data_IF_886521320009
#
_entry.id   IF_886521320009
#
_cell.length_a   1.000
_cell.length_b   1.000
_cell.length_c   1.000
_cell.angle_alpha   90.00
_cell.angle_beta   90.00
_cell.angle_gamma   90.00
#
_symmetry.space_group_name_H-M   'P 1'
#
loop_
_entity.id
_entity.type
_entity.pdbx_description
1 polymer ?
#
# COMPACT_ATOMS: atom_id res chain seq x y z
N UNK A 1 -19.79 -6.10 1.41
CA UNK A 1 -20.28 -5.00 0.98
C UNK A 1 -19.33 -3.83 0.44
N UNK A 2 -18.21 -4.07 -0.29
CA UNK A 2 -17.76 -3.39 -1.42
C UNK A 2 -18.21 -4.00 -2.73
N UNK A 3 -19.20 -4.99 -3.00
CA UNK A 3 -19.41 -5.14 -4.27
C UNK A 3 -20.76 -4.84 -4.61
N UNK A 4 -21.16 -3.54 -3.80
CA UNK A 4 -22.44 -2.77 -4.17
C UNK A 4 -22.10 -1.67 -4.65
N UNK A 5 -21.00 -0.99 -4.36
CA UNK A 5 -20.66 0.67 -4.58
C UNK A 5 -20.10 0.41 -5.83
N UNK A 6 -18.69 0.24 -6.35
CA UNK A 6 -18.14 -0.61 -7.68
C UNK A 6 -19.67 -0.72 -9.10
N UNK A 7 -19.79 -1.59 -8.50
CA UNK A 7 -21.40 -1.99 -9.71
C UNK A 7 -22.61 -1.13 -9.45
N UNK A 8 -22.65 -0.04 -8.17
CA UNK A 8 -23.44 1.32 -8.36
C UNK A 8 -22.95 1.80 -9.09
N UNK A 9 -22.02 2.50 -9.01
CA UNK A 9 -21.29 3.67 -9.69
C UNK A 9 -21.35 3.48 -11.52
N UNK A 10 -20.74 2.24 -11.67
CA UNK A 10 -20.89 1.53 -13.21
C UNK A 10 -22.37 1.62 -13.37
N UNK A 11 -23.74 0.82 -12.77
CA UNK A 11 -24.70 1.24 -12.88
C UNK A 11 -25.31 2.82 -12.88
N UNK A 12 -24.97 3.27 -11.75
CA UNK A 12 -25.37 4.72 -11.79
C UNK A 12 -24.59 5.67 -13.71
N UNK A 13 -23.76 5.26 -13.67
CA UNK A 13 -22.83 6.08 -14.59
C UNK A 13 -23.56 5.16 -15.83
N UNK A 14 -23.90 4.07 -16.23
CA UNK A 14 -24.94 3.60 -17.43
C UNK A 14 -26.16 3.86 -17.30
N UNK A 15 -27.30 3.97 -16.04
CA UNK A 15 -28.39 4.54 -16.18
C UNK A 15 -28.58 5.61 -16.50
N UNK A 16 -27.65 6.41 -16.00
CA UNK A 16 -27.42 7.88 -16.51
C UNK A 16 -27.22 8.29 -17.53
N UNK A 17 -26.35 7.44 -18.24
CA UNK A 17 -26.30 7.46 -20.01
C UNK A 17 -26.99 7.35 -20.45
N UNK A 18 -27.97 5.78 -20.25
CA UNK A 18 -29.64 5.36 -20.92
C UNK A 18 -30.61 6.43 -20.54
N UNK A 19 -30.79 7.04 -19.32
CA UNK A 19 -31.63 7.92 -19.13
C UNK A 19 -31.38 9.10 -20.20
N UNK A 20 -30.38 9.75 -20.38
CA UNK A 20 -29.75 10.81 -21.51
C UNK A 20 -29.90 10.05 -22.92
N UNK A 21 -30.22 9.12 -23.37
CA UNK A 21 -30.44 8.64 -24.65
C UNK A 21 -32.10 8.07 -24.55
N UNK A 22 -32.48 7.85 -23.81
CA UNK A 22 -34.06 7.40 -23.64
C UNK A 22 -35.36 8.72 -23.55
N UNK A 23 -34.79 9.59 -23.17
CA UNK A 23 -35.10 11.25 -23.10
C UNK A 23 -34.95 11.90 -24.64
N UNK A 24 -34.42 11.21 -25.92
CA UNK A 24 -34.37 11.92 -27.04
C UNK A 24 -35.23 11.20 -28.14
N UNK A 25 -36.05 10.30 -27.62
CA UNK A 25 -37.36 9.94 -28.27
C UNK A 25 -38.38 10.18 -28.21
N UNK A 26 -39.20 11.36 -27.41
CA UNK A 26 -40.29 11.55 -27.57
C UNK A 26 -40.29 13.06 -27.37
N UNK A 27 -40.74 13.79 -27.86
CA UNK A 27 -41.54 15.47 -27.60
C UNK A 27 -41.01 16.73 -28.02
N UNK A 28 -41.27 17.04 -28.98
CA UNK A 28 -41.42 18.89 -29.05
C UNK A 28 -41.57 19.67 -28.15
N UNK A 29 -40.62 20.29 -27.32
CA UNK A 29 -40.55 21.73 -26.97
C UNK A 29 -39.36 22.37 -26.53
N UNK A 30 -38.65 23.74 -27.16
CA UNK A 30 -37.77 23.95 -26.48
C UNK A 30 -36.31 23.86 -26.08
N UNK A 31 -35.34 23.63 -27.18
CA UNK A 31 -33.87 22.78 -27.03
C UNK A 31 -33.34 23.65 -26.46
N UNK A 32 -33.51 23.41 -25.12
CA UNK A 32 -32.19 23.85 -24.17
C UNK A 32 -30.81 22.94 -24.33
N UNK A 33 -29.90 23.75 -25.20
CA UNK A 33 -28.87 23.23 -25.81
C UNK A 33 -28.23 21.88 -24.73
N UNK A 34 -28.31 20.68 -24.91
CA UNK A 34 -28.02 19.83 -24.02
C UNK A 34 -26.15 20.11 -24.12
N UNK A 35 -25.55 19.98 -23.18
CA UNK A 35 -24.22 20.08 -22.74
C UNK A 35 -23.37 19.37 -23.56
N UNK A 36 -22.78 19.21 -24.89
CA UNK A 36 -22.60 18.62 -25.80
C UNK A 36 -20.71 18.30 -25.69
N UNK A 37 -20.81 17.14 -24.79
CA UNK A 37 -19.19 17.33 -24.02
C UNK A 37 -18.24 17.07 -24.81
N UNK A 38 -17.33 17.83 -25.01
CA UNK A 38 -16.34 18.00 -26.51
C UNK A 38 -15.12 16.74 -26.18
N UNK A 39 -15.67 16.02 -27.16
CA UNK A 39 -14.64 14.44 -27.29
C UNK A 39 -13.12 15.00 -26.78
N UNK A 40 -12.70 16.24 -26.80
CA UNK A 40 -10.92 16.37 -26.49
C UNK A 40 -11.27 16.69 -25.09
N UNK A 41 -12.16 17.13 -24.30
CA UNK A 41 -12.39 17.74 -23.57
C UNK A 41 -12.18 16.00 -22.36
N UNK A 42 -13.03 14.73 -23.06
CA UNK A 42 -12.89 13.55 -22.26
C UNK A 42 -12.13 12.91 -22.65
N UNK A 43 -10.79 13.16 -23.54
CA UNK A 43 -9.40 12.61 -24.00
C UNK A 43 -8.70 12.91 -22.82
N UNK A 44 -8.53 14.51 -22.58
CA UNK A 44 -7.67 15.15 -21.61
C UNK A 44 -8.33 14.21 -20.24
N UNK A 45 -9.63 14.27 -19.86
CA UNK A 45 -9.82 13.67 -18.50
C UNK A 45 -9.52 12.27 -17.51
N UNK A 46 -9.39 11.51 -19.29
CA UNK A 46 -8.95 10.29 -19.25
C UNK A 46 -7.42 10.03 -18.72
N UNK A 47 -7.05 10.61 -20.14
CA UNK A 47 -5.62 10.62 -19.89
C UNK A 47 -5.12 11.05 -18.60
N UNK A 48 -5.29 12.38 -17.66
CA UNK A 48 -4.86 13.13 -16.72
C UNK A 48 -5.61 12.09 -15.49
N UNK A 49 -6.42 11.48 -15.38
CA UNK A 49 -6.85 10.20 -14.41
C UNK A 49 -6.09 8.96 -14.73
N UNK A 50 -5.61 8.41 -15.69
CA UNK A 50 -4.58 7.28 -16.05
C UNK A 50 -3.09 8.06 -15.38
N UNK A 51 -3.07 9.10 -15.63
CA UNK A 51 -1.88 9.51 -15.52
C UNK A 51 -1.47 9.44 -13.84
N UNK A 52 -2.57 10.14 -13.26
CA UNK A 52 -2.88 10.24 -11.55
C UNK A 52 -3.24 8.43 -11.07
N UNK A 53 -3.37 7.29 -11.76
CA UNK A 53 -3.15 5.66 -11.27
C UNK A 53 -1.86 5.56 -11.69
N UNK A 54 -0.92 5.78 -12.80
CA UNK A 54 0.22 5.52 -12.76
C UNK A 54 0.93 6.37 -11.42
N UNK A 55 0.82 7.43 -11.51
CA UNK A 55 2.02 8.07 -10.40
C UNK A 55 1.15 7.87 -9.03
N UNK A 56 0.09 7.36 -8.85
CA UNK A 56 -0.15 6.61 -7.38
C UNK A 56 0.52 5.33 -7.38
N UNK A 57 0.37 4.30 -7.78
CA UNK A 57 0.70 3.26 -8.24
C UNK A 57 2.16 2.93 -8.50
N UNK A 58 3.04 4.13 -8.84
CA UNK A 58 4.67 4.36 -7.83
C UNK A 58 5.02 4.46 -7.29
N UNK A 59 4.27 5.56 -7.00
CA UNK A 59 4.52 5.95 -5.60
C UNK A 59 4.19 4.78 -4.13
N UNK A 60 3.32 4.20 -4.24
CA UNK A 60 2.44 3.07 -2.95
C UNK A 60 3.68 1.82 -3.56
N UNK A 61 3.94 1.54 -5.13
CA UNK A 61 5.00 0.29 -5.34
C UNK A 61 5.99 0.89 -4.64
N UNK A 62 6.84 1.84 -5.01
CA UNK A 62 8.05 2.28 -5.02
C UNK A 62 8.54 2.56 -3.21
N UNK A 63 7.79 3.33 -2.45
CA UNK A 63 8.07 4.10 -1.35
C UNK A 63 7.07 3.34 -0.47
N UNK A 64 5.70 2.66 -0.74
CA UNK A 64 4.92 2.23 0.25
C UNK A 64 5.19 1.00 0.39
N UNK A 65 5.66 -0.04 -0.72
CA UNK A 65 6.25 -1.64 -0.62
C UNK A 65 7.67 -1.55 -0.48
N UNK A 66 8.12 -1.70 -1.60
CA UNK A 66 9.98 -2.22 -1.99
C UNK A 66 10.45 -1.29 -0.73
N UNK A 67 10.89 -0.30 -0.51
CA UNK A 67 11.37 0.96 0.62
C UNK A 67 11.03 0.06 1.75
N UNK A 68 10.21 0.01 2.59
CA UNK A 68 9.73 -0.75 3.39
C UNK A 68 10.17 -2.01 3.65
N UNK A 69 9.81 -2.68 2.75
CA UNK A 69 10.47 -3.90 3.08
C UNK A 69 11.92 -4.34 2.70
N UNK A 70 12.81 -3.09 2.61
CA UNK A 70 14.17 -3.31 2.34
C UNK A 70 14.48 -3.03 4.10
N UNK A 71 13.65 -1.70 4.31
CA UNK A 71 13.74 -1.25 5.60
C UNK A 71 13.83 -2.64 7.38
N UNK A 72 12.78 -3.29 7.19
CA UNK A 72 12.54 -4.03 7.85
C UNK A 72 13.21 -5.40 7.93
N UNK A 73 14.09 -5.37 7.04
CA UNK A 73 15.30 -6.75 6.89
C UNK A 73 16.70 -5.75 7.24
N UNK A 74 16.80 -4.92 6.95
CA UNK A 74 17.97 -4.07 7.19
C UNK A 74 18.69 -4.09 8.84
N UNK A 75 19.71 -4.97 8.69
CA UNK A 75 20.34 -4.94 9.99
C UNK A 75 21.15 -3.78 10.47
N UNK A 76 20.99 -3.11 11.31
CA UNK A 76 21.89 -2.06 12.28
C UNK A 76 23.49 -2.46 11.71
N UNK A 77 24.43 -1.51 11.46
CA UNK A 77 25.55 -1.85 10.72
C UNK A 77 26.60 -2.50 11.90
N UNK A 78 26.28 -2.45 13.25
CA UNK A 78 27.09 -3.06 14.51
C UNK A 78 26.53 -4.26 14.31
N UNK A 79 25.49 -5.08 13.92
CA UNK A 79 25.30 -6.26 13.84
C UNK A 79 25.65 -7.00 12.67
N UNK A 80 26.78 -6.68 11.77
CA UNK A 80 27.25 -6.78 10.64
C UNK A 80 28.78 -7.16 10.74
N UNK A 81 29.33 -6.23 11.88
CA UNK A 81 30.86 -5.97 12.22
C UNK A 81 31.58 -7.28 12.73
N UNK A 82 32.29 -7.62 12.08
CA UNK A 82 33.49 -9.03 12.66
C UNK A 82 34.07 -8.11 13.37
N UNK A 83 34.08 -8.60 14.61
CA UNK A 83 35.46 -7.72 15.40
C UNK A 83 36.24 -8.42 15.12
N UNK A 84 37.37 -7.60 14.38
CA UNK A 84 38.75 -8.22 13.81
C UNK A 84 39.28 -8.63 15.41
N UNK A 85 39.55 -10.29 15.07
CA UNK A 85 40.10 -10.87 16.11
C UNK A 85 41.35 -10.16 16.36
N UNK A 86 41.61 -9.55 17.78
CA UNK A 86 42.88 -9.29 18.03
C UNK A 86 44.11 -9.94 17.50
N UNK A 87 44.70 -9.34 16.45
CA UNK A 87 45.82 -10.27 16.06
C UNK A 87 46.83 -9.46 16.77
N UNK A 88 47.44 -10.24 17.73
CA UNK A 88 48.42 -9.57 18.76
C UNK A 88 49.58 -9.66 18.02
N UNK A 89 49.80 -8.82 17.01
CA UNK A 89 50.99 -8.78 16.48
C UNK A 89 51.72 -7.02 17.24
N UNK A 90 52.63 -7.90 17.80
CA UNK A 90 53.76 -6.74 18.48
C UNK A 90 54.46 -5.86 18.07
N UNK A 91 54.39 -5.66 16.29
CA UNK A 91 54.70 -4.86 15.50
C UNK A 91 53.99 -3.44 14.70
N UNK A 92 52.68 -3.87 14.92
CA UNK A 92 52.05 -2.13 14.32
C UNK A 92 51.71 -1.27 15.33
N UNK A 93 53.09 -0.42 15.35
CA UNK A 93 53.31 1.16 15.64
C UNK A 93 52.66 1.81 14.40
N UNK A 94 51.65 1.69 14.03
CA UNK A 94 51.23 2.67 13.19
C UNK A 94 49.95 3.61 13.83
N UNK A 95 49.94 4.59 14.25
CA UNK A 95 49.44 6.19 14.52
C UNK A 95 48.23 5.77 13.88
N UNK A 96 47.03 4.92 14.72
CA UNK A 96 45.73 5.09 14.10
C UNK A 96 44.98 6.49 15.22
N UNK A 97 44.88 7.35 14.53
CA UNK A 97 44.08 8.48 15.27
C UNK A 97 42.91 8.00 16.01
N UNK A 98 41.98 8.17 17.33
CA UNK A 98 41.32 7.34 17.02
C UNK A 98 39.73 8.24 16.58
N UNK A 99 39.92 8.80 16.08
CA UNK A 99 38.91 9.91 15.61
C UNK A 99 38.18 9.57 13.90
N UNK A 100 38.66 8.81 13.30
CA UNK A 100 39.01 8.31 12.11
C UNK A 100 37.94 6.71 11.85
N UNK A 101 38.05 5.77 13.04
CA UNK A 101 37.76 4.49 13.08
C UNK A 101 36.05 4.95 13.36
N UNK A 102 35.35 5.96 13.42
CA UNK A 102 34.12 5.71 14.27
C UNK A 102 32.86 6.34 13.33
N UNK A 103 33.18 6.75 12.22
CA UNK A 103 31.61 6.92 11.31
C UNK A 103 31.03 5.46 11.32
N UNK A 104 30.06 5.52 12.23
CA UNK A 104 29.35 4.73 12.24
C UNK A 104 28.54 4.15 11.23
N UNK A 105 28.43 3.34 9.92
CA UNK A 105 28.27 3.36 8.26
C UNK A 105 26.40 3.33 8.54
N UNK A 106 26.35 4.73 7.75
CA UNK A 106 24.62 4.82 7.88
C UNK A 106 24.11 4.18 7.31
N UNK A 107 22.80 3.36 7.75
CA UNK A 107 21.88 2.29 7.24
C UNK A 107 21.37 2.73 5.51
N UNK A 108 21.74 1.83 4.54
CA UNK A 108 20.94 2.19 3.32
C UNK A 108 19.85 3.03 2.88
N UNK A 109 18.92 2.51 3.93
CA UNK A 109 17.42 3.02 3.75
C UNK A 109 17.27 3.98 5.09
N UNK A 110 18.68 5.16 5.35
CA UNK A 110 18.18 6.30 6.18
C UNK A 110 17.85 7.12 4.97
N UNK A 111 17.23 7.38 3.34
CA UNK A 111 16.86 8.30 3.10
C UNK A 111 16.35 7.41 1.20
N UNK A 112 15.41 7.61 1.02
CA UNK A 112 14.64 6.96 -0.38
C UNK A 112 15.29 7.48 -1.72
N UNK A 113 16.12 8.44 -0.96
CA UNK A 113 16.95 9.16 -2.26
C UNK A 113 18.42 7.87 -2.54
N UNK A 114 18.80 7.55 -1.04
CA UNK A 114 19.77 7.01 -1.14
C UNK A 114 19.45 5.11 -1.26
N UNK A 115 18.32 4.67 -1.05
CA UNK A 115 18.11 3.54 -1.20
C UNK A 115 17.99 3.57 -2.75
N UNK A 116 17.43 4.26 -3.27
CA UNK A 116 17.18 4.42 -4.84
C UNK A 116 17.97 4.18 -5.59
N UNK A 117 19.06 4.98 -5.17
CA UNK A 117 20.88 5.00 -5.84
C UNK A 117 21.33 3.65 -5.80
N UNK A 118 21.40 3.21 -4.71
CA UNK A 118 21.93 1.63 -4.16
C UNK A 118 21.08 0.63 -5.34
N UNK A 119 19.72 0.78 -5.52
CA UNK A 119 19.59 0.00 -6.02
C UNK A 119 19.72 -0.32 -8.03
N UNK A 120 20.77 0.79 -8.18
CA UNK A 120 20.72 0.83 -9.89
C UNK A 120 20.10 1.58 -10.30
N UNK A 121 19.14 3.09 -10.07
CA UNK A 121 18.62 3.73 -10.46
C UNK A 121 17.23 3.41 -10.59
N UNK A 122 16.82 3.91 -12.16
CA UNK A 122 14.94 3.91 -11.88
C UNK A 122 14.81 2.27 -12.73
N UNK A 123 15.15 2.09 -13.11
CA UNK A 123 14.56 0.30 -13.52
C UNK A 123 14.65 -0.90 -12.29
N UNK A 124 15.58 -0.36 -11.34
CA UNK A 124 15.39 -1.02 -10.56
C UNK A 124 14.03 -0.74 -8.90
N UNK A 125 13.61 0.18 -9.41
CA UNK A 125 12.11 0.61 -8.37
C UNK A 125 10.76 -0.09 -8.60
N UNK A 126 11.10 -0.56 -9.98
CA UNK A 126 10.11 -1.43 -10.37
C UNK A 126 10.46 -2.69 -10.70
N UNK A 127 11.21 -3.04 -9.21
CA UNK A 127 12.31 -5.06 -8.79
C UNK A 127 10.80 -5.90 -8.66
N UNK A 128 10.52 -6.59 -9.19
CA UNK A 128 9.28 -7.58 -8.68
C UNK A 128 7.72 -7.45 -9.09
N UNK A 129 7.94 -5.60 -10.26
CA UNK A 129 6.77 -5.93 -10.51
C UNK A 129 5.91 -6.68 -11.23
N UNK A 130 6.15 -7.30 -11.96
CA UNK A 130 5.74 -8.57 -12.62
C UNK A 130 4.98 -9.46 -11.63
N UNK A 131 5.69 -10.11 -10.77
CA UNK A 131 5.57 -10.91 -9.33
C UNK A 131 4.14 -10.10 -8.88
N UNK A 132 4.48 -9.06 -8.80
CA UNK A 132 3.38 -8.30 -8.04
C UNK A 132 1.88 -8.35 -8.38
N UNK A 133 1.95 -7.90 -9.36
CA UNK A 133 0.89 -8.41 -10.75
C UNK A 133 0.27 -9.62 -10.51
N UNK A 134 1.52 -10.37 -10.82
CA UNK A 134 0.79 -11.94 -10.94
C UNK A 134 0.23 -12.38 -9.59
N UNK A 135 0.68 -11.90 -8.44
CA UNK A 135 0.44 -12.25 -7.03
C UNK A 135 -0.82 -11.45 -6.67
N UNK A 136 -1.38 -10.55 -7.17
CA UNK A 136 -2.56 -9.55 -6.52
C UNK A 136 -3.51 -10.09 -7.57
N UNK A 137 -3.66 -10.50 -9.09
CA UNK A 137 -4.64 -10.92 -9.97
C UNK A 137 -4.52 -12.94 -9.47
N UNK A 138 -3.56 -13.49 -8.79
CA UNK A 138 -4.39 -14.59 -8.12
C UNK A 138 -4.63 -14.83 -7.03
N UNK A 139 -4.45 -13.79 -6.51
CA UNK A 139 -5.70 -13.69 -4.96
C UNK A 139 -6.67 -12.87 -5.36
N UNK A 140 -7.13 -12.69 -6.15
CA UNK A 140 -8.07 -11.82 -6.52
C UNK A 140 -9.24 -13.38 -7.28
N UNK A 141 -8.72 -13.95 -8.03
CA UNK A 141 -9.26 -15.05 -8.99
C UNK A 141 -9.66 -16.11 -7.89
N UNK A 142 -8.64 -16.38 -7.26
CA UNK A 142 -8.89 -17.55 -5.82
C UNK A 142 -10.06 -16.65 -5.16
N UNK A 143 -9.86 -15.71 -4.46
CA UNK A 143 -11.10 -14.85 -3.79
C UNK A 143 -11.97 -15.04 -4.35
N UNK A 144 -12.60 -14.58 -5.79
CA UNK A 144 -14.01 -14.63 -6.20
C UNK A 144 -14.32 -15.99 -6.70
N UNK A 145 -13.08 -17.44 -6.79
CA UNK A 145 -13.56 -18.42 -6.70
C UNK A 145 -14.50 -18.92 -5.37
N UNK A 146 -13.47 -18.86 -4.46
CA UNK A 146 -13.82 -19.24 -3.31
C UNK A 146 -15.06 -18.87 -2.84
N UNK A 147 -15.69 -17.24 -3.18
CA UNK A 147 -16.40 -16.54 -2.89
C UNK A 147 -17.73 -16.94 -3.54
N UNK A 148 -17.10 -17.67 -5.00
CA UNK A 148 -18.51 -18.15 -5.63
C UNK A 148 -19.84 -18.99 -5.03
N UNK A 149 -18.85 -19.66 -4.18
CA UNK A 149 -20.00 -20.93 -3.83
C UNK A 149 -20.91 -20.76 -2.97
N UNK A 150 -21.51 -21.54 -3.24
CA UNK A 150 -23.53 -21.18 -2.62
C UNK A 150 -23.49 -20.97 -1.26
N UNK A 151 -22.87 -22.45 -0.51
CA UNK A 151 -22.83 -22.46 0.65
C UNK A 151 -21.66 -21.36 1.38
N UNK A 152 -21.14 -20.87 0.69
CA UNK A 152 -20.13 -19.90 1.24
C UNK A 152 -20.31 -18.14 1.02
N UNK A 153 -21.65 -18.00 0.21
CA UNK A 153 -21.93 -16.69 0.19
C UNK A 153 -22.67 -15.86 1.12
N UNK A 154 -22.60 -16.58 2.32
CA UNK A 154 -23.04 -16.20 3.47
C UNK A 154 -21.78 -14.70 3.82
N UNK A 155 -20.49 -15.35 3.95
CA UNK A 155 -19.30 -14.90 4.51
C UNK A 155 -18.81 -13.51 3.11
N UNK A 156 -19.26 -12.19 4.24
CA UNK A 156 -18.34 -11.43 2.91
C UNK A 156 -17.30 -11.65 2.77
N UNK A 157 -17.01 -10.75 0.99
CA UNK A 157 -15.74 -10.89 -0.19
C UNK A 157 -14.85 -11.00 0.88
N UNK A 158 -14.67 -9.53 1.46
CA UNK A 158 -12.82 -9.60 1.62
C UNK A 158 -12.51 -10.72 2.65
N UNK A 159 -13.14 -11.42 3.33
CA UNK A 159 -12.88 -12.48 4.23
C UNK A 159 -12.31 -13.57 2.92
N UNK A 160 -12.88 -14.15 2.25
CA UNK A 160 -12.67 -15.03 1.01
C UNK A 160 -10.94 -14.17 0.59
N UNK A 161 -11.06 -12.95 0.25
CA UNK A 161 -9.85 -12.03 -0.07
C UNK A 161 -8.58 -12.79 0.94
N UNK A 162 -9.19 -12.64 2.17
CA UNK A 162 -8.07 -12.81 3.71
C UNK A 162 -7.25 -14.44 3.12
N UNK A 163 -8.12 -15.46 3.47
CA UNK A 163 -7.95 -16.93 2.76
C UNK A 163 -7.25 -17.00 1.46
N UNK A 164 -7.57 -15.98 0.24
CA UNK A 164 -6.88 -16.62 -0.66
C UNK A 164 -5.31 -15.77 -0.52
N UNK A 165 -5.30 -15.02 0.34
CA UNK A 165 -3.78 -14.75 0.62
C UNK A 165 -2.94 -15.06 0.79
N UNK A 166 -3.77 -16.25 1.62
CA UNK A 166 -2.94 -16.99 2.60
C UNK A 166 -2.76 -18.62 1.54
N UNK A 167 -3.51 -19.28 1.16
CA UNK A 167 -3.96 -19.84 0.40
C UNK A 167 -2.48 -19.82 -0.96
N UNK A 168 -2.31 -18.01 -1.43
CA UNK A 168 -1.69 -17.91 -2.36
C UNK A 168 0.10 -17.62 -1.93
N UNK A 169 0.10 -17.73 -0.86
CA UNK A 169 1.18 -17.08 0.13
C UNK A 169 2.62 -17.31 -0.52
N UNK A 170 2.85 -18.65 -0.89
CA UNK A 170 4.04 -18.24 -2.07
C UNK A 170 4.63 -17.20 -3.41
N UNK A 171 3.37 -16.53 -3.48
CA UNK A 171 3.27 -15.85 -4.43
C UNK A 171 4.00 -14.53 -3.92
N UNK A 172 3.41 -13.78 -2.86
CA UNK A 172 4.08 -12.65 -2.23
C UNK A 172 5.48 -12.96 -1.17
N UNK A 173 5.92 -14.48 -0.92
CA UNK A 173 7.15 -14.63 -0.89
C UNK A 173 7.92 -14.55 -2.00
N UNK A 174 7.64 -15.09 -3.04
CA UNK A 174 8.24 -14.44 -4.22
C UNK A 174 8.72 -13.38 -4.25
N UNK A 175 7.65 -12.70 -4.51
CA UNK A 175 8.16 -11.09 -4.77
C UNK A 175 8.92 -10.84 -3.61
N UNK A 176 8.84 -10.91 -2.24
CA UNK A 176 9.40 -10.44 -1.45
C UNK A 176 11.03 -11.00 -1.61
N UNK A 177 11.55 -12.10 -2.15
CA UNK A 177 12.70 -12.40 -2.18
C UNK A 177 13.00 -11.73 -3.49
N UNK A 178 12.09 -11.69 -4.44
CA UNK A 178 12.85 -10.47 -6.06
C UNK A 178 12.75 -9.64 -5.51
N UNK A 179 12.88 -8.48 -4.20
CA UNK A 179 12.53 -7.68 -4.02
C UNK A 179 14.07 -7.31 -2.85
N UNK A 180 13.85 -8.25 -2.03
CA UNK A 180 15.55 -7.99 -1.50
C UNK A 180 16.63 -8.94 -1.50
N UNK A 181 16.49 -9.83 -2.50
CA UNK A 181 18.19 -10.51 -3.75
C UNK A 181 18.71 -9.60 -4.69
N UNK A 182 19.78 -10.07 -4.88
CA UNK A 182 20.06 -9.29 -6.17
C UNK A 182 19.16 -9.51 -7.41
N UNK A 183 19.94 -8.69 -8.70
CA UNK A 183 19.45 -9.17 -9.81
C UNK A 183 19.90 -10.20 -10.34
N UNK A 184 19.48 -11.29 -10.47
CA UNK A 184 19.57 -12.75 -10.57
C UNK A 184 19.53 -13.07 -12.04
N UNK A 185 20.39 -13.94 -12.76
CA UNK A 185 19.78 -14.37 -14.03
C UNK A 185 18.58 -15.23 -14.43
N UNK A 186 17.91 -15.91 -13.15
CA UNK A 186 16.98 -16.83 -12.79
C UNK A 186 15.70 -15.88 -13.40
N UNK A 187 14.78 -16.86 -14.16
CA UNK A 187 13.48 -16.24 -14.53
C UNK A 187 12.78 -16.22 -13.28
N UNK A 188 11.78 -15.77 -12.73
CA UNK A 188 10.82 -15.35 -12.25
C UNK A 188 9.92 -16.49 -11.71
N UNK A 189 9.51 -17.04 -12.36
CA UNK A 189 8.90 -18.10 -11.96
C UNK A 189 9.77 -19.71 -11.46
N UNK A 190 10.94 -19.58 -11.76
CA UNK A 190 11.91 -19.93 -11.49
C UNK A 190 13.03 -20.19 -10.05
N UNK A 191 12.13 -18.86 -9.89
CA UNK A 191 12.27 -18.67 -8.06
C UNK A 191 11.42 -18.51 -7.33
N UNK A 192 10.22 -19.15 -7.89
CA UNK A 192 8.81 -19.52 -6.50
C UNK A 192 9.34 -20.72 -5.46
N UNK A 193 9.20 -20.77 -4.60
CA UNK A 193 9.36 -21.74 -3.28
C UNK A 193 8.63 -22.52 -3.61
N UNK A 194 9.67 -23.93 -3.15
CA UNK A 194 8.52 -25.43 -2.64
C UNK A 194 7.25 -25.16 -1.97
N UNK A 195 6.56 -25.97 -2.65
CA UNK A 195 5.34 -26.23 -1.82
C UNK A 195 5.35 -26.57 -0.19
N UNK A 196 6.79 -27.14 0.17
CA UNK A 196 6.74 -27.35 1.59
C UNK A 196 6.95 -25.83 2.22
N UNK A 197 7.47 -25.05 1.61
CA UNK A 197 7.78 -24.09 2.36
C UNK A 197 6.93 -23.02 2.90
N UNK A 198 5.19 -23.34 2.28
CA UNK A 198 4.47 -22.76 2.68
C UNK A 198 3.54 -23.23 3.86
N UNK A 199 3.97 -24.13 4.50
CA UNK A 199 3.62 -24.23 5.54
C UNK A 199 4.53 -23.20 6.55
N UNK A 200 5.32 -22.78 6.48
CA UNK A 200 6.88 -21.60 7.27
C UNK A 200 5.86 -20.47 7.26
N UNK A 201 5.14 -20.31 5.69
CA UNK A 201 4.75 -18.86 5.52
C UNK A 201 3.25 -18.40 6.01
N UNK A 202 2.26 -19.59 6.10
CA UNK A 202 1.16 -19.45 5.95
C UNK A 202 0.49 -18.81 7.11
N UNK A 203 1.38 -19.16 8.51
CA UNK A 203 0.56 -18.45 9.65
C UNK A 203 0.97 -16.82 10.08
N UNK A 204 2.46 -16.44 9.27
CA UNK A 204 2.16 -15.16 9.69
C UNK A 204 1.38 -14.63 8.20
N UNK A 205 1.78 -15.09 7.24
CA UNK A 205 0.17 -14.40 6.05
C UNK A 205 -1.18 -14.87 6.51
N UNK A 206 -1.42 -15.26 7.32
CA UNK A 206 -2.26 -14.98 7.92
C UNK A 206 -2.82 -14.15 8.72
N UNK A 207 -2.03 -14.27 10.15
CA UNK A 207 -1.98 -13.00 10.86
C UNK A 207 -1.98 -11.81 10.34
N UNK A 208 -1.05 -11.15 8.92
CA UNK A 208 -1.25 -10.39 8.70
C UNK A 208 -2.54 -9.62 7.41
N UNK A 209 -2.90 -11.05 7.13
CA UNK A 209 -4.53 -10.54 6.51
C UNK A 209 -5.58 -10.56 7.96
N UNK A 210 -5.68 -11.06 8.60
CA UNK A 210 -6.74 -10.78 9.67
C UNK A 210 -6.02 -9.50 10.12
N UNK A 211 -5.47 -8.91 10.38
CA UNK A 211 -4.51 -7.25 10.81
C UNK A 211 -5.51 -6.45 9.63
N UNK A 212 -5.43 -6.42 8.42
CA UNK A 212 -5.48 -6.00 7.22
C UNK A 212 -6.86 -5.41 7.27
N UNK A 213 -7.90 -6.75 7.56
CA UNK A 213 -9.15 -6.86 7.58
C UNK A 213 -9.59 -5.57 8.70
N UNK A 214 -8.69 -5.94 9.94
CA UNK A 214 -9.57 -5.49 11.10
C UNK A 214 -9.48 -4.11 10.90
N UNK A 215 -8.18 -3.41 10.53
CA UNK A 215 -7.97 -2.77 10.41
C UNK A 215 -8.72 -1.27 9.05
N UNK A 216 -9.46 -2.19 8.48
CA UNK A 216 -10.40 -2.09 7.60
C UNK A 216 -11.93 -1.78 7.91
N UNK A 217 -12.20 -2.74 8.66
CA UNK A 217 -13.23 -3.34 8.88
C UNK A 217 -14.29 -2.15 10.21
N UNK A 218 -13.40 -2.39 11.27
CA UNK A 218 -13.62 -1.95 12.28
C UNK A 218 -13.82 -0.07 12.05
N UNK A 219 -13.01 0.49 11.23
CA UNK A 219 -12.88 2.01 11.30
C UNK A 219 -14.57 2.15 10.39
N UNK A 220 -14.54 1.44 8.77
CA UNK A 220 -16.06 0.86 8.88
C UNK A 220 -17.20 1.28 9.39
N UNK A 221 -16.67 0.09 10.28
CA UNK A 221 -18.44 0.34 10.93
C UNK A 221 -18.60 1.18 12.23
N UNK A 222 -17.41 1.63 12.19
CA UNK A 222 -17.38 3.04 13.47
C UNK A 222 -18.02 4.29 12.52
N UNK A 223 -17.99 4.44 11.35
CA UNK A 223 -18.67 4.70 10.57
C UNK A 223 -19.43 4.89 10.43
N UNK A 224 -20.16 3.96 10.19
CA UNK A 224 -21.36 3.41 10.00
C UNK A 224 -22.08 3.92 11.28
N UNK A 225 -22.05 3.50 12.80
CA UNK A 225 -22.34 3.49 13.89
C UNK A 225 -22.43 4.84 14.04
N UNK A 226 -21.66 5.76 13.79
CA UNK A 226 -21.55 6.69 14.24
C UNK A 226 -22.87 8.06 12.88
N UNK A 227 -23.13 7.29 12.00
CA UNK A 227 -24.33 7.83 10.58
C UNK A 227 -23.68 8.58 10.01
N UNK A 228 -22.15 8.35 10.05
CA UNK A 228 -21.34 9.08 9.00
C UNK A 228 -21.98 8.77 7.48
N UNK A 229 -22.04 7.56 7.20
CA UNK A 229 -22.42 6.73 5.79
C UNK A 229 -24.02 7.32 5.83
N UNK A 230 -24.75 7.44 6.68
CA UNK A 230 -26.25 7.71 5.84
C UNK A 230 -26.51 9.29 5.87
N UNK A 231 -25.99 10.50 5.70
CA UNK A 231 -26.24 11.64 5.24
C UNK A 231 -26.20 11.76 3.87
N UNK A 232 -27.03 12.27 2.89
CA UNK A 232 -27.33 12.58 1.65
C UNK A 232 -26.32 13.55 1.34
N UNK A 233 -25.58 14.00 0.27
CA UNK A 233 -25.03 15.09 0.06
C UNK A 233 -25.88 16.51 -0.03
N UNK A 234 -27.24 16.39 -0.65
CA UNK A 234 -27.64 17.22 0.01
C UNK A 234 -28.24 18.15 0.95
N UNK A 235 -28.20 16.91 2.45
CA UNK A 235 -28.76 17.55 3.45
C UNK A 235 -26.87 17.61 4.22
N UNK A 236 -26.40 17.58 3.97
CA UNK A 236 -24.46 18.08 4.05
C UNK A 236 -24.36 19.59 3.64
N UNK A 237 -25.05 19.90 2.42
CA UNK A 237 -24.89 21.23 2.49
C UNK A 237 -25.74 22.28 2.96
N UNK A 238 -27.06 21.66 3.73
CA UNK A 238 -27.85 22.46 4.16
C UNK A 238 -27.73 22.00 6.08
N UNK A 239 -26.80 21.63 6.17
CA UNK A 239 -26.64 21.40 8.04
C UNK A 239 -25.82 22.61 8.46
N UNK A 240 -26.43 23.15 9.80
CA UNK A 240 -25.85 23.64 10.59
C UNK A 240 -24.81 23.99 11.03
N UNK A 241 -24.09 25.36 11.26
CA UNK A 241 -22.16 25.36 11.32
C UNK A 241 -22.15 24.41 13.00
N UNK A 242 -22.70 24.06 13.60
CA UNK A 242 -22.71 23.24 15.17
C UNK A 242 -22.64 21.64 14.42
N UNK A 243 -23.53 21.65 13.37
CA UNK A 243 -23.41 20.14 12.77
C UNK A 243 -22.97 19.32 11.98
N UNK A 244 -22.06 20.57 11.40
CA UNK A 244 -21.08 20.75 10.50
C UNK A 244 -19.51 20.31 11.46
N UNK A 245 -19.24 20.84 12.51
CA UNK A 245 -18.61 20.86 13.06
C UNK A 245 -18.84 19.15 13.57
N UNK A 246 -19.59 18.91 14.40
CA UNK A 246 -19.63 17.34 14.90
C UNK A 246 -19.42 16.44 14.18
N UNK A 247 -19.88 16.20 12.70
CA UNK A 247 -19.72 15.70 11.49
C UNK A 247 -18.38 15.52 11.54
N UNK A 248 -17.39 16.48 11.53
CA UNK A 248 -15.75 16.98 11.06
C UNK A 248 -15.17 16.40 11.89
N UNK A 249 -15.56 16.34 13.19
CA UNK A 249 -15.14 15.80 14.20
C UNK A 249 -14.86 14.06 14.44
N UNK A 250 -16.43 13.69 14.49
CA UNK A 250 -16.90 12.35 14.10
C UNK A 250 -15.74 11.65 12.67
N UNK A 251 -15.54 12.28 11.79
CA UNK A 251 -14.96 12.03 10.25
C UNK A 251 -13.57 12.26 10.98
N UNK A 252 -12.89 13.06 11.50
CA UNK A 252 -11.61 13.09 12.32
C UNK A 252 -10.84 11.90 13.02
N UNK A 253 -11.85 11.55 13.86
CA UNK A 253 -11.71 10.45 15.01
C UNK A 253 -12.43 8.96 14.34
N UNK A 254 -12.48 8.47 13.01
CA UNK A 254 -12.70 7.56 12.33
C UNK A 254 -11.49 7.38 11.55
N UNK A 255 -11.37 8.63 10.78
CA UNK A 255 -9.32 8.81 10.42
C UNK A 255 -8.28 8.32 11.09
N UNK A 256 -8.60 9.14 12.41
CA UNK A 256 -7.17 8.76 13.38
C UNK A 256 -7.40 7.56 14.26
N UNK A 257 -8.43 6.88 14.19
CA UNK A 257 -8.83 5.37 14.73
C UNK A 257 -8.13 4.48 13.54
N UNK A 258 -8.77 4.58 12.48
CA UNK A 258 -8.03 4.00 11.44
C UNK A 258 -6.55 3.96 10.92
N UNK A 259 -5.76 5.46 11.14
CA UNK A 259 -4.50 5.37 11.38
C UNK A 259 -3.81 4.07 12.19
N UNK A 260 -4.31 4.36 13.56
CA UNK A 260 -3.82 3.89 14.80
C UNK A 260 -4.04 2.52 14.78
N UNK A 261 -5.03 1.69 13.77
CA UNK A 261 -5.05 0.36 13.82
C UNK A 261 -3.92 0.31 12.95
N UNK A 262 -3.58 1.07 11.89
CA UNK A 262 -2.91 0.71 10.71
C UNK A 262 -1.48 0.53 11.61
N UNK A 263 -0.87 1.42 12.07
CA UNK A 263 0.19 2.07 12.59
C UNK A 263 0.49 0.56 14.32
N UNK A 264 -0.74 0.49 14.74
CA UNK A 264 -0.29 -0.84 15.65
C UNK A 264 -0.51 -1.94 15.46
N UNK A 265 -1.60 -2.20 14.60
CA UNK A 265 -1.38 -3.72 14.12
C UNK A 265 -1.45 -4.16 12.80
N UNK A 266 -1.34 -3.54 11.83
CA UNK A 266 -0.79 -3.74 10.34
C UNK A 266 0.87 -4.00 10.42
N UNK A 267 1.19 -2.91 11.09
CA UNK A 267 2.90 -2.83 10.87
C UNK A 267 3.74 -4.03 11.27
N UNK A 268 3.05 -3.72 12.85
CA UNK A 268 4.09 -5.25 13.27
C UNK A 268 3.87 -6.78 12.61
N UNK A 269 2.27 -7.04 11.99
CA UNK A 269 2.25 -8.31 11.38
C UNK A 269 3.56 -7.88 9.82
N UNK A 270 2.83 -7.01 9.60
CA UNK A 270 4.09 -6.71 7.95
C UNK A 270 5.31 -6.77 8.33
N UNK A 271 6.15 -6.46 9.44
CA UNK A 271 6.97 -6.52 9.56
C UNK A 271 7.67 -8.09 9.58
N UNK A 272 6.63 -8.33 10.58
CA UNK A 272 7.14 -9.79 11.09
C UNK A 272 6.91 -10.59 9.74
N UNK A 273 5.70 -10.93 9.11
CA UNK A 273 5.85 -11.50 7.97
C UNK A 273 6.99 -10.94 6.55
N UNK A 274 7.77 -9.95 6.86
CA UNK A 274 8.58 -9.67 5.95
C UNK A 274 9.85 -10.32 6.40
N UNK A 275 10.06 -10.51 7.74
CA UNK A 275 11.44 -10.90 8.41
C UNK A 275 11.61 -12.49 8.14
N UNK A 276 10.30 -12.96 8.14
CA UNK A 276 9.92 -14.30 8.20
C UNK A 276 10.03 -14.74 6.68
N UNK A 277 9.76 -13.80 5.73
CA UNK A 277 10.40 -14.18 4.61
C UNK A 277 11.72 -14.22 4.04
N UNK A 278 12.57 -13.17 4.43
CA UNK A 278 13.43 -13.06 4.42
C UNK A 278 14.37 -14.07 5.09
N UNK A 279 14.11 -14.11 6.31
CA UNK A 279 14.77 -15.61 6.86
C UNK A 279 14.42 -17.13 5.11
N UNK A 280 13.63 -17.07 4.94
CA UNK A 280 13.39 -18.50 3.94
C UNK A 280 14.15 -17.55 2.50
N UNK A 281 14.89 -16.53 2.28
CA UNK A 281 16.05 -16.24 1.28
C UNK A 281 17.01 -17.64 1.02
N UNK A 282 16.93 -18.03 -0.28
CA UNK A 282 17.91 -19.44 -0.48
C UNK A 282 19.37 -18.50 -0.05
N UNK A 283 20.11 -19.74 0.02
CA UNK A 283 21.53 -19.36 0.64
C UNK A 283 22.38 -18.71 -1.44
N UNK A 284 21.74 -19.50 -2.44
CA UNK A 284 22.10 -18.98 -3.37
C UNK A 284 21.92 -17.35 -3.94
N UNK A 285 21.42 -16.94 -3.17
CA UNK A 285 20.53 -15.47 -3.91
C UNK A 285 21.42 -14.76 -2.92
N UNK A 286 22.28 -13.53 -3.07
CA UNK A 286 22.41 -12.41 -2.03
C UNK A 286 21.59 -11.46 -2.07
N UNK A 287 21.40 -10.83 -0.85
CA UNK A 287 20.55 -9.61 -0.47
C UNK A 287 21.49 -8.55 -1.20
N UNK A 288 20.41 -7.75 -2.10
CA UNK A 288 20.75 -6.09 -2.00
C UNK A 288 21.19 -5.28 -0.97
N UNK A 289 20.63 -5.12 0.17
CA UNK A 289 20.72 -5.27 1.34
C UNK A 289 21.49 -5.72 2.20
N UNK A 290 22.40 -5.60 3.24
CA UNK A 290 23.04 -5.83 4.24
C UNK A 290 22.00 -6.22 5.52
N UNK A 291 21.38 -7.51 5.93
CA UNK A 291 21.11 -8.05 6.81
C UNK A 291 21.66 -9.36 7.32
N UNK A 292 21.53 -9.97 8.64
CA UNK A 292 21.62 -10.78 9.15
C UNK A 292 20.56 -12.00 8.84
N UNK A 293 20.89 -13.36 8.60
CA UNK A 293 19.98 -13.99 7.83
C UNK A 293 19.68 -15.00 9.07
N UNK A 294 20.72 -15.12 9.74
CA UNK A 294 20.69 -15.35 11.46
C UNK A 294 19.67 -15.25 12.78
N UNK A 295 19.29 -13.63 12.05
CA UNK A 295 18.68 -13.05 13.17
C UNK A 295 19.20 -13.01 14.46
N UNK A 296 20.39 -12.65 14.87
CA UNK A 296 20.90 -13.04 15.84
C UNK A 296 21.38 -14.28 16.42
N UNK A 297 21.70 -15.52 15.55
CA UNK A 297 21.45 -16.78 15.91
C UNK A 297 20.42 -17.62 16.28
N UNK A 298 19.23 -16.60 16.01
CA UNK A 298 17.57 -17.59 16.00
C UNK A 298 17.29 -18.36 15.37
N UNK A 299 17.84 -18.04 14.16
CA UNK A 299 17.55 -19.21 12.61
C UNK A 299 19.00 -20.24 12.41
N UNK A 300 17.96 -21.55 13.25
CA UNK A 300 19.53 -22.50 12.69
C UNK A 300 18.62 -23.25 11.75
N UNK A 301 19.86 -23.38 10.56
CA UNK A 301 19.75 -23.62 9.69
C UNK A 301 19.33 -25.46 9.56
N UNK A 302 18.09 -25.90 8.53
CA UNK A 302 18.02 -27.14 7.92
C UNK A 302 19.21 -28.09 8.25
N UNK A 303 20.11 -28.15 7.79
CA UNK A 303 20.93 -28.89 7.43
C UNK A 303 21.82 -29.14 8.50
N UNK A 304 21.45 -28.97 9.72
CA UNK A 304 22.05 -28.84 11.21
C UNK A 304 20.96 -29.30 12.23
N UNK A 305 19.66 -29.53 11.32
CA UNK A 305 18.42 -29.97 12.00
C UNK A 305 17.55 -28.74 12.66
N UNK A 306 17.95 -27.48 12.74
CA UNK A 306 16.54 -26.33 12.67
C UNK A 306 15.66 -25.95 11.93
N UNK A 307 14.90 -25.07 12.22
CA UNK A 307 13.36 -24.91 11.46
C UNK A 307 14.15 -23.99 10.05
N UNK A 308 15.11 -23.88 10.04
CA UNK A 308 15.46 -22.45 8.59
C UNK A 308 14.65 -21.72 9.11
N UNK A 309 13.78 -20.88 9.69
CA UNK A 309 13.01 -19.95 9.70
C UNK A 309 12.99 -19.33 10.96
N UNK A 310 12.79 -18.06 10.99
CA UNK A 310 12.90 -17.04 12.41
C UNK A 310 11.50 -17.25 12.91
N UNK A 311 11.11 -17.34 14.26
CA UNK A 311 9.71 -17.58 15.14
C UNK A 311 9.31 -15.97 14.86
N UNK A 312 7.77 -16.17 14.61
CA UNK A 312 7.18 -14.62 14.21
C UNK A 312 7.34 -13.80 15.66
N UNK A 313 7.31 -14.13 16.91
CA UNK A 313 7.55 -13.24 18.35
C UNK A 313 8.96 -12.95 18.06
N UNK A 314 9.71 -13.69 17.62
CA UNK A 314 11.27 -13.39 17.52
C UNK A 314 11.83 -12.33 16.91
N UNK A 315 11.07 -12.73 15.52
CA UNK A 315 11.02 -11.64 14.21
C UNK A 315 10.20 -10.11 15.02
N UNK A 316 9.79 -10.17 15.45
CA UNK A 316 9.09 -8.50 16.30
C UNK A 316 10.10 -8.70 16.97
N UNK A 317 10.52 -8.92 18.10
CA UNK A 317 11.12 -8.60 19.41
C UNK A 317 12.74 -7.83 18.57
N UNK A 318 13.71 -8.99 17.66
CA UNK A 318 14.58 -8.29 17.38
C UNK A 318 14.41 -7.25 16.39
N UNK A 319 13.52 -6.59 16.23
CA UNK A 319 13.40 -5.20 15.11
C UNK A 319 13.57 -4.34 16.35
N UNK A 320 14.50 -3.60 15.93
CA UNK A 320 15.19 -2.78 16.66
C UNK A 320 14.31 -1.28 16.64
N UNK A 321 14.74 -0.25 17.25
CA UNK A 321 14.11 0.65 17.85
C UNK A 321 14.12 1.78 16.98
N UNK A 322 15.22 1.76 16.40
CA UNK A 322 15.74 2.83 15.60
C UNK A 322 15.24 2.92 14.03
N UNK A 323 15.00 1.45 13.40
CA UNK A 323 14.28 1.31 12.51
C UNK A 323 12.77 0.79 12.56
N UNK A 324 12.19 0.74 13.40
CA UNK A 324 11.02 1.11 13.59
C UNK A 324 10.38 2.63 13.51
N UNK A 325 11.47 3.64 13.96
CA UNK A 325 11.10 5.02 13.88
C UNK A 325 11.49 5.57 12.49
N UNK A 326 12.40 4.47 11.53
CA UNK A 326 13.08 4.98 10.31
C UNK A 326 11.61 4.77 9.21
N UNK A 327 10.81 3.38 9.73
CA UNK A 327 9.70 2.21 9.01
C UNK A 327 8.70 3.43 8.89
N UNK A 328 8.24 4.28 10.37
CA UNK A 328 6.97 4.80 10.20
C UNK A 328 7.43 6.39 9.81
N UNK A 329 8.44 7.31 9.63
CA UNK A 329 8.72 8.07 9.05
C UNK A 329 8.82 7.66 7.43
N UNK A 330 9.23 6.75 6.97
CA UNK A 330 8.81 6.37 5.57
C UNK A 330 7.26 6.39 5.22
N UNK A 331 6.40 5.35 6.46
CA UNK A 331 5.13 5.59 5.57
C UNK A 331 4.27 6.65 5.39
N UNK A 332 5.25 7.59 6.76
CA UNK A 332 4.40 8.97 6.96
C UNK A 332 4.76 10.07 5.53
N UNK A 333 5.82 9.63 5.17
CA UNK A 333 6.07 10.52 3.86
C UNK A 333 5.64 9.61 2.74
N UNK A 334 5.46 8.50 2.33
CA UNK A 334 4.94 7.85 1.55
C UNK A 334 3.12 8.60 1.44
N UNK A 335 2.24 8.41 2.57
CA UNK A 335 1.05 9.14 3.14
C UNK A 335 0.99 10.54 2.66
N UNK A 336 2.36 11.61 2.98
CA UNK A 336 2.24 12.77 2.89
C UNK A 336 2.36 13.30 0.94
N UNK A 337 3.19 12.30 0.22
CA UNK A 337 3.09 12.12 -0.95
C UNK A 337 1.77 12.00 -1.92
N UNK A 338 1.11 10.80 -1.01
CA UNK A 338 -0.43 10.09 -1.52
C UNK A 338 -1.05 11.54 -1.34
N UNK A 339 -0.81 12.20 -0.66
CA UNK A 339 -1.96 13.36 -0.26
C UNK A 339 -1.86 14.52 -0.73
N UNK A 340 -0.26 14.80 -1.73
CA UNK A 340 -0.27 15.43 -1.90
C UNK A 340 -0.08 15.50 -3.67
N UNK A 341 0.39 14.44 -4.23
CA UNK A 341 -0.50 14.45 -5.71
C UNK A 341 -2.01 13.97 -5.62
N UNK A 342 -2.57 13.64 -5.06
CA UNK A 342 -4.28 13.46 -5.23
C UNK A 342 -4.62 14.96 -4.93
N UNK A 343 -4.09 15.88 -4.06
CA UNK A 343 -4.77 17.44 -4.04
C UNK A 343 -4.16 18.04 -5.60
N UNK A 344 -3.19 17.82 -6.15
CA UNK A 344 -2.68 18.42 -7.29
C UNK A 344 -3.82 18.08 -8.21
N UNK A 345 -3.61 16.60 -8.56
CA UNK A 345 -4.69 16.04 -9.83
C UNK A 345 -6.07 16.30 -9.10
N UNK A 346 -6.04 16.98 -8.50
CA UNK A 346 -8.09 17.09 -7.91
C UNK A 346 -8.09 18.59 -8.96
N UNK A 347 -7.07 19.64 -7.94
CA UNK A 347 -6.84 21.08 -8.73
C UNK A 347 -6.82 20.71 -10.06
N UNK A 348 -6.27 19.99 -10.48
CA UNK A 348 -6.33 19.54 -12.25
C UNK A 348 -7.61 19.34 -13.10
N UNK A 349 -7.79 18.17 -12.78
CA UNK A 349 -9.30 17.72 -12.74
C UNK A 349 -10.76 18.78 -13.00
N UNK A 350 -10.64 19.54 -11.66
CA UNK A 350 -11.22 20.68 -11.44
C UNK A 350 -11.25 21.65 -12.28
N UNK A 351 -10.05 22.22 -12.51
CA UNK A 351 -9.56 23.06 -13.66
C UNK A 351 -9.85 22.63 -15.48
N UNK A 352 -9.65 21.34 -15.33
CA UNK A 352 -10.44 20.47 -16.67
C UNK A 352 -11.75 20.72 -16.77
N UNK A 353 -12.60 20.19 -15.87
CA UNK A 353 -13.89 20.51 -16.01
C UNK A 353 -14.66 21.84 -16.22
N UNK A 354 -13.49 22.49 -15.17
CA UNK A 354 -14.08 24.46 -15.69
C UNK A 354 -13.41 24.68 -17.05
N UNK A 355 -13.01 24.18 -17.89
CA UNK A 355 -12.36 24.73 -19.25
C UNK A 355 -13.40 23.92 -20.17
N UNK A 356 -13.65 22.63 -19.83
CA UNK A 356 -14.54 22.28 -20.78
C UNK A 356 -15.81 22.53 -20.81
N UNK A 357 -16.28 22.55 -19.30
CA UNK A 357 -17.92 23.32 -19.19
C UNK A 357 -17.81 24.73 -19.56
N UNK A 358 -16.78 25.78 -19.80
CA UNK A 358 -16.80 27.20 -19.90
C UNK A 358 -17.39 27.52 -18.67
N UNK A 359 -16.73 29.05 -18.30
CA UNK A 359 -16.75 29.68 -17.65
C UNK A 359 -18.50 29.98 -17.13
N UNK A 360 -19.06 30.50 -18.38
CA UNK A 360 -20.40 30.53 -18.06
C UNK A 360 -21.42 29.42 -17.89
N UNK A 361 -21.32 28.00 -17.84
CA UNK A 361 -22.22 27.24 -16.76
C UNK A 361 -21.81 26.88 -15.71
N UNK A 362 -20.55 27.29 -15.07
CA UNK A 362 -19.80 26.73 -14.40
C UNK A 362 -20.85 27.39 -13.04
N UNK A 363 -21.29 28.64 -13.14
CA UNK A 363 -21.72 29.84 -12.42
C UNK A 363 -23.56 29.08 -11.90
N UNK A 364 -23.85 28.21 -12.91
CA UNK A 364 -25.00 27.44 -12.67
C UNK A 364 -24.87 26.03 -11.66
N UNK A 365 -23.43 25.78 -11.45
CA UNK A 365 -23.99 25.15 -10.66
C UNK A 365 -23.48 25.44 -8.58
N UNK A 366 -23.11 27.08 -8.46
CA UNK A 366 -23.16 27.16 -7.49
C UNK A 366 -24.57 27.72 -6.81
N UNK A 367 -25.42 27.52 -5.73
CA UNK A 367 -26.99 27.74 -5.81
C UNK A 367 -25.98 29.29 -5.20
N UNK A 368 -27.29 30.29 -6.86
CA UNK A 368 -27.20 31.65 -5.87
C UNK A 368 -27.69 31.62 -4.87
N UNK A 369 -26.69 32.43 -4.33
CA UNK A 369 -27.26 32.62 -2.45
C UNK A 369 -28.53 33.57 -2.56
N UNK A 370 -29.97 32.85 -1.70
CA UNK A 370 -31.12 32.72 -1.50
C UNK A 370 -31.21 34.43 -1.45
N UNK A 371 -32.28 35.21 -2.42
CA UNK A 371 -32.85 36.10 -2.25
C UNK A 371 -33.26 36.51 -0.89
N UNK A 372 -33.51 37.17 -0.27
CA UNK A 372 -33.45 37.97 0.90
C UNK A 372 -34.97 38.09 0.73
N UNK A 373 -36.35 37.62 0.40
CA UNK A 373 -37.24 37.84 0.52
C UNK A 373 -38.28 38.44 1.91
N UNK A 374 -37.52 39.68 2.00
CA UNK A 374 -38.52 40.47 3.26
C UNK A 374 -39.77 40.34 3.05
#
# INVERSE_FOLDING_TARGET
>A
MLNTIVPGLVRRGFEAHASMTQNQGGGNDGEEPQPQFPVWGGIILVSTFILLIVVMFTIDYTFGKLVPTLIMIESPPESIGFEPLSTEDPDSTINKDPEELLVKPQPITSSFRRTLRHLGGFRARFRGILMYFISTFAIGVVGSILSAFPILSYIPRPFWNGVATVVCALLPLTWTHIAISQPSPKTWFRRIPSMKTWKKVAAPTAVLAVAEQLSVFLPVYLAMATGLTDKKPKEIAYMNGGQQTATACKGLGVLAFSLALSFLIVIPAKVTLVRVQASLLPDTDESSVPFDRSFGGKVVPEIVGGSGVIGMLDAWKTFDWASRIRLIKAYLKVFAMQVGVTVVFTICLIAEMIMIAGVKDWARFFPKDGDQQL
#
